data_IF_027784481996
#
_entry.id   IF_027784481996
#
_cell.length_a   1.000
_cell.length_b   1.000
_cell.length_c   1.000
_cell.angle_alpha   90.00
_cell.angle_beta   90.00
_cell.angle_gamma   90.00
#
_symmetry.space_group_name_H-M   'P 1'
#
loop_
_entity.id
_entity.type
_entity.pdbx_description
1 polymer ?
#
# COMPACT_ATOMS: atom_id res chain seq x y z
N UNK A 1 -59.00 26.25 -0.94
CA UNK A 1 -57.44 26.82 -0.32
C UNK A 1 -56.88 25.20 0.44
N UNK A 2 -57.45 23.73 0.37
CA UNK A 2 -56.61 22.55 0.86
C UNK A 2 -55.81 21.89 -0.16
N UNK A 3 -55.96 21.76 -1.11
CA UNK A 3 -55.43 20.51 -2.10
C UNK A 3 -54.38 21.10 -2.51
N UNK A 4 -53.37 22.25 -2.54
CA UNK A 4 -52.59 22.60 -3.41
C UNK A 4 -51.47 22.25 -2.01
N UNK A 5 -51.69 22.54 -1.09
CA UNK A 5 -50.69 22.34 -0.19
C UNK A 5 -50.32 20.51 0.27
N UNK A 6 -51.38 19.64 0.10
CA UNK A 6 -50.62 18.27 0.13
C UNK A 6 -50.06 17.57 -0.85
N UNK A 7 -50.16 18.40 -2.19
CA UNK A 7 -49.48 18.49 -3.62
C UNK A 7 -48.05 18.43 -3.48
N UNK A 8 -47.77 19.49 -2.81
CA UNK A 8 -46.33 19.94 -2.31
C UNK A 8 -45.62 19.34 -1.56
N UNK A 9 -46.27 18.50 -0.45
CA UNK A 9 -45.70 17.51 0.18
C UNK A 9 -45.09 16.24 -0.36
N UNK A 10 -46.06 15.66 -0.94
CA UNK A 10 -46.01 14.60 -1.63
C UNK A 10 -44.78 14.78 -2.92
N UNK A 11 -44.67 15.98 -3.75
CA UNK A 11 -43.43 15.95 -4.43
C UNK A 11 -41.97 16.00 -3.66
N UNK A 12 -42.31 16.27 -2.30
CA UNK A 12 -40.62 16.58 -1.54
C UNK A 12 -41.00 15.23 -0.77
N UNK A 13 -41.71 14.54 -0.62
CA UNK A 13 -41.37 13.14 -0.26
C UNK A 13 -40.64 12.18 -1.72
N UNK A 14 -41.25 12.25 -2.77
CA UNK A 14 -40.83 11.49 -3.79
C UNK A 14 -39.61 11.95 -4.20
N UNK A 15 -38.78 13.40 -4.14
CA UNK A 15 -37.41 13.60 -4.29
C UNK A 15 -36.53 13.47 -3.25
N UNK A 16 -36.71 12.81 -2.01
CA UNK A 16 -35.89 12.32 -1.30
C UNK A 16 -35.65 10.38 -1.27
N UNK A 17 -36.46 9.76 -2.32
CA UNK A 17 -35.87 8.46 -2.34
C UNK A 17 -35.28 8.43 -3.65
N UNK A 18 -34.31 8.85 -4.23
CA UNK A 18 -33.49 9.04 -5.13
C UNK A 18 -31.99 9.40 -5.26
N UNK A 19 -31.86 9.06 -3.59
CA UNK A 19 -30.84 8.80 -3.04
C UNK A 19 -30.56 7.60 -2.99
N UNK A 20 -30.51 6.08 -3.71
CA UNK A 20 -29.94 5.34 -3.93
C UNK A 20 -28.75 5.35 -3.71
N UNK A 21 -27.74 5.03 -2.88
CA UNK A 21 -26.02 5.15 -2.75
C UNK A 21 -25.81 3.93 -3.76
N UNK A 22 -25.23 4.75 -4.79
CA UNK A 22 -23.98 4.30 -5.68
C UNK A 22 -23.40 3.16 -4.28
N UNK A 23 -23.06 1.87 -4.84
CA UNK A 23 -22.66 1.13 -4.10
C UNK A 23 -21.28 1.07 -4.65
N UNK A 24 -20.11 1.81 -4.27
CA UNK A 24 -18.83 2.42 -4.49
C UNK A 24 -17.97 0.79 -4.94
N UNK A 25 -18.01 0.70 -5.78
CA UNK A 25 -16.77 -0.72 -5.89
C UNK A 25 -15.90 -0.86 -5.34
N UNK A 26 -15.89 -1.25 -4.53
CA UNK A 26 -14.01 -1.57 -3.73
C UNK A 26 -13.14 -1.52 -5.08
N UNK A 27 -12.00 -0.87 -4.41
CA UNK A 27 -10.60 -0.67 -4.39
C UNK A 27 -10.06 -2.46 -4.82
N UNK A 28 -9.19 -2.57 -5.69
CA UNK A 28 -8.75 -3.28 -5.17
C UNK A 28 -6.89 -3.35 -5.15
N UNK A 29 -6.52 -3.84 -4.51
CA UNK A 29 -4.88 -3.73 -4.35
C UNK A 29 -4.37 -5.41 -4.13
N UNK A 30 -2.94 -5.35 -4.54
CA UNK A 30 -2.64 -6.49 -4.84
C UNK A 30 -0.80 -6.73 -4.17
N UNK A 31 -0.59 -8.13 -4.49
CA UNK A 31 0.38 -8.89 -3.94
C UNK A 31 1.51 -8.83 -5.30
N UNK A 32 2.67 -8.20 -5.68
CA UNK A 32 3.31 -8.20 -6.86
C UNK A 32 4.38 -9.70 -6.60
N UNK A 33 3.71 -10.19 -7.92
CA UNK A 33 4.77 -11.40 -8.00
C UNK A 33 5.78 -11.25 -8.91
N UNK A 34 6.88 -11.49 -8.15
CA UNK A 34 8.40 -11.53 -8.75
C UNK A 34 9.24 -12.92 -8.92
N UNK A 35 10.42 -12.51 -10.02
CA UNK A 35 10.72 -13.66 -10.44
C UNK A 35 12.34 -13.97 -9.61
N UNK A 36 13.10 -14.77 -9.31
CA UNK A 36 14.52 -14.69 -9.11
C UNK A 36 14.77 -15.53 -8.11
N UNK A 37 13.55 -16.39 -7.20
CA UNK A 37 13.23 -17.36 -5.77
C UNK A 37 12.81 -16.72 -4.71
N UNK A 38 12.70 -15.32 -4.56
CA UNK A 38 12.23 -15.29 -3.35
C UNK A 38 10.80 -15.63 -3.65
N UNK A 39 10.57 -15.42 -2.13
CA UNK A 39 9.91 -15.86 -1.55
C UNK A 39 7.95 -14.30 -1.82
N UNK A 40 7.59 -14.08 -2.97
CA UNK A 40 6.89 -13.00 -2.74
C UNK A 40 5.84 -13.54 -2.03
N UNK A 41 4.93 -14.67 -1.93
CA UNK A 41 4.39 -15.07 -1.45
C UNK A 41 4.17 -14.93 -0.23
N UNK A 42 5.06 -15.05 1.04
CA UNK A 42 5.09 -14.22 2.13
C UNK A 42 4.39 -13.44 3.01
N UNK A 43 4.50 -13.62 4.42
CA UNK A 43 3.22 -12.91 5.22
C UNK A 43 1.67 -12.98 4.54
N UNK A 44 1.22 -14.21 4.50
CA UNK A 44 0.09 -14.84 3.66
C UNK A 44 -0.99 -13.98 4.57
N UNK A 45 -1.53 -13.47 5.95
CA UNK A 45 -2.02 -12.88 6.75
C UNK A 45 -2.04 -11.33 6.51
N UNK A 46 -0.86 -10.94 5.92
CA UNK A 46 -0.58 -9.32 6.39
C UNK A 46 -1.54 -8.46 5.60
N UNK A 47 -1.77 -8.58 4.27
CA UNK A 47 -2.55 -8.03 3.01
C UNK A 47 -4.02 -7.46 3.83
N UNK A 48 -4.44 -9.02 4.35
CA UNK A 48 -5.73 -9.23 4.52
C UNK A 48 -6.45 -8.30 5.94
N UNK A 49 -5.33 -8.56 6.73
CA UNK A 49 -5.81 -7.72 8.07
C UNK A 49 -5.57 -6.07 8.08
N UNK A 50 -4.24 -6.02 6.83
CA UNK A 50 -4.41 -4.62 6.97
C UNK A 50 -5.44 -4.20 6.27
N UNK A 51 -5.97 -4.46 5.16
CA UNK A 51 -7.05 -4.17 4.50
C UNK A 51 -8.25 -4.03 5.42
N UNK A 52 -9.08 -4.95 6.43
CA UNK A 52 -9.17 -4.91 7.23
C UNK A 52 -9.15 -3.69 8.25
N UNK A 53 -8.07 -3.77 8.56
CA UNK A 53 -7.61 -1.97 9.10
C UNK A 53 -7.83 -1.30 8.82
N UNK A 54 -7.53 -0.75 7.41
CA UNK A 54 -7.88 0.42 6.24
C UNK A 54 -9.00 0.54 6.68
N UNK A 55 -10.42 -0.44 5.76
CA UNK A 55 -11.50 0.03 5.79
C UNK A 55 -11.90 0.33 7.12
N UNK A 56 -11.56 0.05 8.61
CA UNK A 56 -12.50 0.53 9.94
C UNK A 56 -12.05 1.72 9.93
N UNK A 57 -10.31 2.12 9.93
CA UNK A 57 -9.82 3.89 10.04
C UNK A 57 -9.89 4.55 9.46
N UNK A 58 -9.90 4.13 7.85
CA UNK A 58 -10.01 5.17 7.04
C UNK A 58 -10.98 5.41 6.42
N UNK A 59 -11.95 4.52 6.94
CA UNK A 59 -13.29 4.34 5.75
C UNK A 59 -13.22 4.50 4.49
N UNK A 60 -12.32 3.78 3.87
CA UNK A 60 -11.91 3.32 2.32
C UNK A 60 -13.01 1.80 2.32
N UNK A 61 -13.05 1.66 0.78
CA UNK A 61 -13.73 0.77 0.72
C UNK A 61 -12.80 -0.19 -0.19
N UNK A 62 -11.97 -0.83 0.44
CA UNK A 62 -11.09 -1.98 0.03
C UNK A 62 -11.61 -3.36 -0.27
N UNK A 63 -11.60 -4.01 -1.82
CA UNK A 63 -12.09 -5.29 -1.22
C UNK A 63 -11.55 -5.85 -0.48
N UNK A 64 -11.99 -6.94 0.33
CA UNK A 64 -11.39 -7.75 1.57
C UNK A 64 -10.58 -8.58 1.50
N UNK A 65 -10.21 -9.49 -0.04
CA UNK A 65 -9.33 -10.12 -0.36
C UNK A 65 -8.20 -9.36 -1.34
N UNK A 66 -6.82 -9.58 -1.15
CA UNK A 66 -6.01 -9.17 -2.22
C UNK A 66 -5.79 -9.85 -3.21
N UNK A 67 -5.73 -9.65 -4.30
CA UNK A 67 -5.18 -10.47 -5.28
C UNK A 67 -3.33 -10.33 -5.62
N UNK A 68 -2.67 -11.14 -6.30
CA UNK A 68 -1.81 -11.58 -6.89
C UNK A 68 -1.17 -11.00 -8.18
N UNK A 69 -0.79 -10.31 -8.69
CA UNK A 69 -0.23 -9.78 -9.81
C UNK A 69 1.37 -10.06 -10.56
N UNK A 70 1.94 -10.47 -11.54
CA UNK A 70 2.80 -10.22 -12.09
C UNK A 70 3.65 -9.34 -12.49
N UNK A 71 4.76 -8.86 -12.10
CA UNK A 71 5.18 -7.42 -12.88
C UNK A 71 5.51 -7.26 -14.29
N UNK A 72 5.20 -8.04 -14.78
CA UNK A 72 5.23 -7.53 -16.75
C UNK A 72 3.57 -8.20 -16.96
N UNK A 73 2.75 -8.34 -16.22
CA UNK A 73 1.06 -8.21 -16.55
C UNK A 73 0.65 -6.90 -17.02
N UNK A 74 -0.46 -6.70 -17.45
CA UNK A 74 -1.29 -5.53 -17.79
C UNK A 74 -1.83 -5.61 -16.74
N UNK A 75 -2.73 -6.85 -15.86
CA UNK A 75 -3.47 -6.87 -14.76
C UNK A 75 -2.89 -5.17 -13.54
N UNK A 76 -1.50 -5.27 -13.61
CA UNK A 76 -1.10 -4.40 -12.47
C UNK A 76 -1.47 -3.19 -12.57
N UNK A 77 -1.96 -2.64 -13.97
CA UNK A 77 -2.95 -1.21 -13.97
C UNK A 77 -3.90 -0.92 -13.01
N UNK A 78 -4.29 -2.31 -12.84
CA UNK A 78 -5.94 -2.24 -12.15
C UNK A 78 -5.86 -1.82 -10.88
N UNK A 79 -4.40 -1.70 -9.98
CA UNK A 79 -4.29 -1.52 -9.16
C UNK A 79 -3.37 -0.43 -8.41
N UNK A 80 -4.09 0.66 -7.82
CA UNK A 80 -3.75 1.81 -7.33
C UNK A 80 -2.17 1.54 -6.53
N UNK A 81 -2.46 0.94 -5.87
CA UNK A 81 -1.61 -0.31 -4.91
C UNK A 81 -1.42 -1.30 -4.87
N UNK A 82 0.17 -1.57 -4.83
CA UNK A 82 0.74 -3.17 -5.08
C UNK A 82 2.06 -3.06 -3.89
N UNK A 83 1.83 -4.15 -3.54
CA UNK A 83 2.47 -4.58 -1.78
C UNK A 83 3.47 -5.58 -2.50
N UNK A 84 4.93 -5.29 -2.02
CA UNK A 84 6.20 -6.80 -2.64
C UNK A 84 6.77 -6.49 -1.46
N UNK A 85 6.84 -7.69 -0.51
CA UNK A 85 7.69 -8.15 0.10
C UNK A 85 8.33 -9.78 -0.14
N UNK A 86 9.09 -10.38 0.31
CA UNK A 86 9.52 -11.38 0.86
C UNK A 86 11.18 -11.73 1.32
N UNK A 87 12.13 -12.99 1.12
CA UNK A 87 13.00 -13.19 1.65
C UNK A 87 13.83 -13.16 0.06
N UNK A 88 15.42 -12.90 0.06
CA UNK A 88 16.05 -13.34 -0.94
C UNK A 88 15.70 -12.49 -2.58
N UNK A 89 16.31 -13.34 -3.80
CA UNK A 89 16.52 -12.47 -4.52
C UNK A 89 15.43 -12.66 -5.54
N UNK A 90 15.19 -10.93 -6.04
CA UNK A 90 14.21 -10.28 -7.12
C UNK A 90 14.59 -10.28 -8.27
N UNK A 91 14.41 -10.51 -9.30
CA UNK A 91 14.59 -10.63 -10.73
C UNK A 91 13.94 -10.06 -11.25
N UNK A 92 13.66 -8.90 -11.97
CA UNK A 92 13.08 -8.04 -13.08
C UNK A 92 13.40 -8.48 -14.88
N UNK A 93 13.02 -9.23 -15.36
CA UNK A 93 13.64 -8.72 -16.96
C UNK A 93 13.35 -7.22 -17.49
N UNK A 94 13.76 -7.63 -18.72
CA UNK A 94 13.62 -5.78 -19.11
C UNK A 94 12.22 -5.22 -19.37
N UNK A 95 11.61 -6.10 -20.22
CA UNK A 95 10.20 -6.22 -20.27
C UNK A 95 9.67 -6.00 -18.68
N UNK A 96 9.54 -6.76 -17.45
CA UNK A 96 8.82 -6.05 -16.72
C UNK A 96 9.42 -4.90 -16.10
N UNK A 97 10.85 -4.42 -15.83
CA UNK A 97 11.17 -3.08 -15.32
C UNK A 97 10.01 -2.20 -16.12
N UNK A 98 10.12 -2.51 -17.48
CA UNK A 98 9.28 -1.51 -18.19
C UNK A 98 8.14 -1.18 -18.19
N UNK A 99 7.39 -2.55 -17.72
CA UNK A 99 5.97 -2.51 -17.49
C UNK A 99 5.80 -2.13 -15.87
N UNK A 100 6.76 -1.98 -14.99
CA UNK A 100 6.87 -1.52 -13.93
C UNK A 100 6.82 -0.02 -14.12
N UNK A 101 7.75 0.28 -14.76
CA UNK A 101 8.49 1.84 -14.77
C UNK A 101 6.73 2.57 -15.63
N UNK A 102 6.18 1.82 -16.45
CA UNK A 102 4.59 2.57 -17.01
C UNK A 102 3.46 2.91 -15.92
N UNK A 103 3.48 1.13 -15.06
CA UNK A 103 2.70 1.32 -14.09
C UNK A 103 2.91 2.67 -12.93
N UNK A 104 4.13 2.73 -12.90
CA UNK A 104 4.69 3.85 -11.71
C UNK A 104 4.28 5.29 -12.41
N UNK A 105 4.73 5.29 -13.44
CA UNK A 105 4.55 6.75 -14.00
C UNK A 105 3.15 7.15 -14.21
N UNK A 106 2.09 6.16 -14.63
CA UNK A 106 0.86 6.25 -14.63
C UNK A 106 0.22 6.45 -13.58
N UNK A 107 0.49 6.55 -12.32
CA UNK A 107 -0.28 7.41 -11.16
C UNK A 107 -0.38 5.64 -10.10
N UNK A 108 0.17 4.50 -10.57
CA UNK A 108 0.51 3.37 -9.28
C UNK A 108 1.41 3.98 -8.63
N UNK A 109 1.24 2.72 -7.80
CA UNK A 109 2.06 2.96 -6.32
C UNK A 109 2.59 1.77 -5.85
N UNK A 110 4.09 1.82 -6.00
CA UNK A 110 5.04 0.18 -4.91
C UNK A 110 5.28 0.49 -3.81
N UNK A 111 4.73 -0.12 -2.81
CA UNK A 111 5.22 -0.89 -1.39
C UNK A 111 5.97 -1.83 -1.11
N UNK A 112 7.44 -1.55 -1.36
CA UNK A 112 8.18 -2.37 -0.99
C UNK A 112 8.66 -3.07 0.83
N UNK A 113 8.71 -3.73 1.14
CA UNK A 113 8.87 -4.14 2.53
C UNK A 113 9.81 -5.02 2.51
N UNK A 114 11.06 -5.23 3.64
CA UNK A 114 12.04 -5.56 3.13
C UNK A 114 11.91 -6.97 5.01
N UNK A 115 11.78 -8.26 4.26
CA UNK A 115 11.02 -8.89 5.46
C UNK A 115 12.67 -10.23 5.45
N UNK A 116 13.89 -9.71 5.29
CA UNK A 116 15.36 -9.67 5.56
C UNK A 116 16.31 -10.28 4.21
N UNK A 117 16.89 -9.83 3.59
CA UNK A 117 17.79 -10.05 3.02
C UNK A 117 17.37 -9.84 1.22
N UNK A 118 16.27 -9.43 0.93
CA UNK A 118 15.74 -8.96 0.10
C UNK A 118 16.27 -7.35 -0.27
N UNK A 119 17.02 -6.55 0.09
CA UNK A 119 17.79 -5.22 0.06
C UNK A 119 18.47 -5.59 -1.34
N UNK A 120 19.77 -6.30 -1.12
CA UNK A 120 20.96 -6.24 -1.88
C UNK A 120 20.36 -6.64 -3.37
N UNK A 121 19.23 -7.44 -3.59
CA UNK A 121 18.66 -7.52 -5.27
C UNK A 121 17.72 -6.15 -5.28
N UNK A 122 16.63 -5.74 -4.23
CA UNK A 122 15.96 -5.14 -4.92
C UNK A 122 15.89 -3.54 -5.25
N UNK A 123 17.30 -3.15 -4.70
CA UNK A 123 17.97 -1.80 -5.00
C UNK A 123 18.67 -1.92 -6.28
N UNK A 124 19.12 -2.94 -7.04
CA UNK A 124 19.62 -3.49 -8.71
C UNK A 124 18.71 -3.44 -9.10
N UNK A 125 17.45 -4.51 -9.12
CA UNK A 125 16.30 -4.10 -9.59
C UNK A 125 15.28 -2.95 -9.95
N UNK A 126 15.56 -2.09 -9.02
CA UNK A 126 15.11 -0.60 -8.81
C UNK A 126 15.47 0.36 -10.37
N UNK A 127 17.09 0.01 -9.76
CA UNK A 127 17.52 0.81 -11.05
C UNK A 127 17.11 0.44 -12.36
N UNK A 128 17.13 -0.91 -12.75
CA UNK A 128 16.70 -1.49 -13.75
C UNK A 128 15.43 -0.12 -13.80
N UNK A 129 14.20 -0.52 -13.35
CA UNK A 129 13.02 0.50 -13.45
C UNK A 129 12.93 1.94 -13.51
N UNK A 130 13.94 2.44 -13.01
CA UNK A 130 14.71 4.05 -13.06
C UNK A 130 15.94 3.88 -13.20
N UNK A 131 16.72 3.96 -14.02
CA UNK A 131 18.39 4.38 -14.24
C UNK A 131 18.58 5.77 -13.68
N UNK A 132 17.82 6.68 -13.88
CA UNK A 132 17.49 8.04 -13.63
C UNK A 132 17.64 8.75 -12.45
N UNK A 133 16.67 7.65 -11.25
CA UNK A 133 16.53 8.03 -10.11
C UNK A 133 17.69 7.19 -8.86
N UNK A 134 17.66 7.95 -7.30
CA UNK A 134 18.19 7.34 -6.72
C UNK A 134 17.00 7.13 -5.32
N UNK A 135 17.15 5.91 -5.19
CA UNK A 135 16.39 5.28 -3.92
C UNK A 135 16.97 6.57 -3.07
N UNK A 136 16.18 7.32 -2.02
CA UNK A 136 16.63 8.33 -0.68
C UNK A 136 15.78 7.73 0.12
N UNK A 137 16.52 8.12 1.35
CA UNK A 137 15.81 8.33 2.92
C UNK A 137 14.80 9.40 3.14
N UNK A 138 13.82 8.77 3.38
CA UNK A 138 12.67 10.16 3.11
C UNK A 138 12.85 10.92 4.57
N UNK A 139 12.67 12.14 5.04
CA UNK A 139 13.06 12.57 6.14
C UNK A 139 11.72 12.40 7.23
N UNK A 140 12.08 12.72 8.42
CA UNK A 140 10.57 12.50 9.35
C UNK A 140 9.42 13.01 9.31
N UNK A 141 9.42 14.36 8.47
CA UNK A 141 8.47 15.09 8.13
C UNK A 141 7.84 14.90 7.07
N UNK A 142 8.25 14.02 6.29
CA UNK A 142 7.48 13.61 4.87
C UNK A 142 6.45 13.11 5.43
N UNK A 143 5.29 13.56 4.22
CA UNK A 143 3.59 12.87 4.44
C UNK A 143 3.33 11.77 4.67
N UNK A 144 3.70 11.09 4.33
CA UNK A 144 4.00 9.49 4.47
C UNK A 144 3.56 9.19 6.16
N UNK A 145 4.41 9.60 6.50
CA UNK A 145 4.48 9.38 8.07
C UNK A 145 3.22 10.07 8.86
N UNK A 146 2.60 11.10 8.35
CA UNK A 146 1.77 11.75 8.97
C UNK A 146 0.20 12.03 8.25
N UNK A 147 -0.12 10.67 7.74
CA UNK A 147 -1.67 10.79 6.90
C UNK A 147 -2.29 10.56 7.63
N UNK A 148 -2.63 9.82 8.55
CA UNK A 148 -3.93 9.71 9.86
C UNK A 148 -3.30 9.30 11.26
N UNK A 149 -2.56 8.51 10.89
CA UNK A 149 -1.46 8.58 12.09
C UNK A 149 -0.24 9.05 11.91
N UNK A 150 0.42 9.85 13.70
CA UNK A 150 1.57 10.01 13.50
C UNK A 150 2.76 9.51 13.63
N UNK A 151 3.88 9.71 13.18
CA UNK A 151 5.08 9.01 13.18
C UNK A 151 6.40 9.75 12.83
N UNK A 152 6.15 10.68 14.32
CA UNK A 152 7.34 11.59 14.09
C UNK A 152 8.81 11.37 13.98
N UNK A 153 9.19 10.17 14.32
CA UNK A 153 10.42 9.45 14.21
C UNK A 153 10.71 8.47 12.89
N UNK A 154 10.10 8.33 12.05
CA UNK A 154 9.53 7.56 10.88
C UNK A 154 9.08 5.94 11.11
N UNK A 155 9.65 5.26 10.06
CA UNK A 155 9.04 3.80 10.53
C UNK A 155 9.24 3.34 11.90
N UNK A 156 8.23 2.57 12.61
CA UNK A 156 8.10 1.70 13.72
C UNK A 156 9.03 0.38 13.37
N UNK A 157 10.07 -0.05 14.28
CA UNK A 157 10.88 -1.33 14.10
C UNK A 157 10.36 -2.39 14.80
N UNK A 158 9.75 -3.14 13.77
CA UNK A 158 8.82 -4.55 14.25
C UNK A 158 9.95 -5.64 15.01
N UNK A 159 10.82 -6.05 14.23
CA UNK A 159 11.73 -7.11 14.04
C UNK A 159 12.84 -6.63 14.01
N UNK A 160 14.10 -7.10 14.65
CA UNK A 160 15.14 -7.02 15.05
C UNK A 160 15.59 -8.22 13.71
N UNK A 161 16.61 -7.40 12.41
CA UNK A 161 17.62 -8.50 11.87
C UNK A 161 19.18 -7.78 12.18
N UNK A 162 19.69 -7.02 11.54
CA UNK A 162 21.30 -6.72 11.55
C UNK A 162 21.63 -5.37 12.67
N UNK A 163 20.86 -5.19 13.20
CA UNK A 163 20.77 -4.07 14.56
C UNK A 163 20.54 -2.62 13.92
N UNK A 164 20.29 -2.41 12.73
CA UNK A 164 20.49 -1.45 11.79
C UNK A 164 18.57 -0.48 12.36
N UNK A 165 18.87 0.79 12.36
CA UNK A 165 17.30 1.42 12.60
C UNK A 165 16.42 1.51 11.36
N UNK A 166 15.40 1.39 11.36
CA UNK A 166 14.07 0.86 10.54
C UNK A 166 14.68 2.83 9.73
N UNK A 167 14.06 2.34 8.37
CA UNK A 167 14.77 3.20 7.50
C UNK A 167 13.36 3.08 6.20
N UNK A 168 13.02 4.63 6.14
CA UNK A 168 11.90 4.44 4.98
C UNK A 168 12.75 5.10 3.51
N UNK A 169 12.79 4.37 2.90
CA UNK A 169 13.44 4.97 1.18
C UNK A 169 12.44 5.22 -0.05
N UNK A 170 12.21 6.09 -0.81
CA UNK A 170 11.53 6.49 -1.61
C UNK A 170 12.18 6.47 -3.11
N UNK A 171 11.79 6.54 -4.43
CA UNK A 171 12.06 6.70 -5.23
C UNK A 171 11.42 7.91 -5.69
N UNK A 172 11.43 8.97 -6.14
CA UNK A 172 10.20 10.36 -6.29
C UNK A 172 10.69 10.54 -8.15
N UNK A 173 9.99 10.46 -8.74
CA UNK A 173 9.43 11.18 -10.05
C UNK A 173 8.09 12.15 -10.26
N UNK A 174 9.21 12.87 -10.88
CA UNK A 174 8.85 14.60 -11.47
C UNK A 174 7.62 14.90 -9.99
N UNK A 175 8.54 15.25 -8.86
CA UNK A 175 7.53 15.33 -7.22
C UNK A 175 7.02 14.45 -6.36
N UNK A 176 6.99 13.31 -7.62
CA UNK A 176 5.85 12.09 -6.92
C UNK A 176 6.31 10.76 -6.37
N UNK A 177 6.46 10.70 -5.31
CA UNK A 177 6.59 9.13 -4.79
C UNK A 177 6.36 7.91 -5.16
N UNK A 178 6.67 7.73 -5.63
CA UNK A 178 5.85 6.45 -6.89
C UNK A 178 6.48 4.87 -6.35
N UNK A 179 7.92 4.71 -5.41
CA UNK A 179 8.04 3.87 -4.73
C UNK A 179 8.24 4.30 -3.13
N UNK A 180 7.80 3.71 -2.00
CA UNK A 180 7.94 3.30 -0.64
C UNK A 180 8.52 1.76 -0.54
N UNK A 181 10.14 2.16 0.31
CA UNK A 181 11.07 1.23 0.45
C UNK A 181 10.88 1.09 2.54
N UNK A 182 10.46 0.26 2.91
CA UNK A 182 10.36 -0.08 4.40
C UNK A 182 11.66 -1.15 4.53
N UNK A 183 12.75 -0.42 5.15
CA UNK A 183 13.61 -1.28 5.00
C UNK A 183 14.02 -1.44 6.69
N UNK A 184 14.29 -2.68 7.15
CA UNK A 184 14.80 -3.06 8.29
C UNK A 184 13.73 -2.96 9.38
N UNK A 185 12.36 -3.18 9.43
CA UNK A 185 11.03 -2.72 10.03
C UNK A 185 10.17 -3.72 9.97
N UNK A 186 10.00 -4.93 8.65
CA UNK A 186 9.09 -5.81 9.26
C UNK A 186 7.77 -5.77 9.47
N UNK A 187 7.17 -4.21 8.67
CA UNK A 187 6.07 -3.86 8.13
C UNK A 187 5.14 -5.09 8.57
N UNK A 188 5.63 -5.89 7.53
CA UNK A 188 4.23 -6.81 7.04
C UNK A 188 4.62 -8.44 8.31
N UNK A 189 5.26 -8.51 8.74
CA UNK A 189 5.18 -9.23 10.17
C UNK A 189 4.45 -8.92 11.10
N UNK A 190 4.29 -7.64 10.93
CA UNK A 190 3.16 -6.81 12.36
C UNK A 190 1.98 -7.03 11.82
N UNK A 191 1.58 -7.08 10.57
CA UNK A 191 0.46 -7.08 10.01
C UNK A 191 -0.10 -8.67 10.17
N UNK A 192 0.77 -9.13 9.89
CA UNK A 192 0.29 -10.84 10.04
C UNK A 192 -0.81 -11.51 11.40
N UNK A 193 -1.47 -12.79 11.57
CA UNK A 193 -2.03 -12.75 12.73
C UNK A 193 -0.95 -12.92 13.72
N UNK A 194 -1.54 -12.55 15.02
CA UNK A 194 -0.57 -12.61 16.45
C UNK A 194 0.22 -14.01 16.63
N UNK A 195 -0.61 -15.33 15.94
CA UNK A 195 -0.35 -16.68 16.42
C UNK A 195 0.95 -16.99 15.60
N UNK A 196 1.34 -16.17 14.71
CA UNK A 196 2.68 -15.99 13.41
C UNK A 196 3.75 -15.82 14.21
N UNK A 197 3.75 -14.55 14.53
CA UNK A 197 4.96 -14.45 15.28
C UNK A 197 5.38 -14.06 16.40
N UNK A 198 3.97 -14.01 17.50
CA UNK A 198 3.52 -13.65 18.60
C UNK A 198 4.11 -12.30 19.32
N UNK A 199 4.14 -11.57 18.14
CA UNK A 199 4.54 -9.86 18.10
C UNK A 199 3.30 -9.18 19.87
N UNK A 200 3.83 -8.47 20.67
CA UNK A 200 2.62 -7.67 21.15
C UNK A 200 2.15 -6.95 20.29
N UNK A 201 1.34 -6.91 21.16
CA UNK A 201 -0.24 -6.31 20.23
C UNK A 201 -0.10 -4.66 19.58
N UNK A 202 0.88 -4.10 20.82
CA UNK A 202 1.34 -2.78 20.83
C UNK A 202 2.31 -2.49 19.12
N UNK A 203 3.19 -3.67 19.27
CA UNK A 203 4.16 -3.27 18.12
C UNK A 203 3.08 -3.67 16.42
N UNK A 204 2.16 -4.45 16.66
CA UNK A 204 1.26 -5.04 15.30
C UNK A 204 0.50 -3.74 15.38
N UNK A 205 -0.04 -3.33 16.54
CA UNK A 205 -0.69 -2.29 16.33
C UNK A 205 -0.39 -0.61 15.74
N UNK A 206 1.31 -0.37 15.86
CA UNK A 206 1.90 0.38 15.22
C UNK A 206 2.22 0.34 13.84
N UNK A 207 2.50 -0.83 13.54
CA UNK A 207 2.64 -1.25 12.26
C UNK A 207 1.74 -1.66 10.99
N UNK A 208 0.00 -1.92 11.83
CA UNK A 208 -1.04 -1.31 11.04
C UNK A 208 -1.19 -0.22 10.57
N UNK A 209 -1.13 0.90 11.88
CA UNK A 209 -1.36 2.40 11.65
C UNK A 209 -0.47 2.84 10.62
N UNK A 210 1.46 2.39 10.56
CA UNK A 210 2.13 2.77 9.33
C UNK A 210 1.38 2.53 8.13
N UNK A 211 1.49 0.65 8.02
CA UNK A 211 0.38 0.47 6.60
C UNK A 211 -0.86 1.54 6.37
N UNK A 212 -1.58 1.74 7.34
CA UNK A 212 -2.69 2.44 7.21
C UNK A 212 -2.14 3.91 6.80
N UNK A 213 -0.91 4.22 6.72
CA UNK A 213 -0.43 5.53 6.32
C UNK A 213 -0.03 5.80 4.95
N UNK A 214 0.74 4.66 4.60
CA UNK A 214 1.19 4.22 3.31
C UNK A 214 0.06 4.39 2.26
N UNK A 215 -1.41 3.37 3.25
CA UNK A 215 -2.16 3.44 1.73
C UNK A 215 -2.30 4.32 1.64
N UNK A 216 -3.25 5.50 2.82
CA UNK A 216 -3.72 6.56 3.01
C UNK A 216 -3.46 7.37 1.89
N UNK A 217 -1.56 7.78 1.92
CA UNK A 217 -0.91 8.06 1.26
C UNK A 217 -0.85 8.01 -0.40
N UNK A 218 -0.82 6.81 -0.48
CA UNK A 218 -0.86 6.11 -1.78
C UNK A 218 -2.18 6.45 -2.61
N UNK A 219 -3.43 6.39 -2.22
CA UNK A 219 -4.64 6.82 -2.67
C UNK A 219 -4.92 8.00 -2.71
N UNK A 220 -3.86 9.16 -2.34
CA UNK A 220 -4.21 10.45 -2.41
C UNK A 220 -3.24 10.85 -3.50
N UNK A 221 -2.22 10.25 -3.72
CA UNK A 221 -0.98 10.16 -4.98
C UNK A 221 -1.83 9.80 -6.40
N UNK A 222 -2.85 9.03 -6.34
CA UNK A 222 -3.04 7.99 -7.69
C UNK A 222 -3.87 9.40 -8.48
N UNK A 223 -4.11 10.41 -8.50
CA UNK A 223 -4.69 11.02 -9.69
C UNK A 223 -3.98 12.56 -9.59
#
# INVERSE_FOLDING_TARGET
MVTTRVRFILLLLFFASFFSGFAQIPVKIAKLQYNGGGDWYANKTALPNLIKFCNQELGVNIAAEEDAVEVGSRDLFLYPYVYMTGHGNVVFSEADAANLRRYLVGGGFLHIDDNYGLDKFVRIELKKVFPELELIELPFDHPIYHQKFDFPKGLPKIHEHDGKPAQGFGLIYEGRLVVFYSYECDLGNGWEDQRIHNDPEEKRQQALRMGANIIAYAFTQSF
#
